data_IF_124753028250
#
_entry.id   IF_124753028250
#
_cell.length_a   1.000
_cell.length_b   1.000
_cell.length_c   1.000
_cell.angle_alpha   90.00
_cell.angle_beta   90.00
_cell.angle_gamma   90.00
#
_symmetry.space_group_name_H-M   'P 1'
#
loop_
_entity.id
_entity.type
_entity.pdbx_description
1 polymer ?
#
# COMPACT_ATOMS: atom_id res chain seq x y z
N UNK A 1 10.13 -40.29 55.27
CA UNK A 1 10.39 -39.37 53.84
C UNK A 1 8.37 -38.45 53.44
N UNK A 2 7.68 -39.31 53.69
CA UNK A 2 6.29 -38.51 53.14
C UNK A 2 6.25 -37.30 53.84
N UNK A 3 5.98 -37.31 55.23
CA UNK A 3 5.85 -36.49 56.34
C UNK A 3 6.89 -35.29 55.76
N UNK A 4 8.15 -35.33 55.92
CA UNK A 4 8.99 -34.25 55.53
C UNK A 4 8.52 -33.57 54.15
N UNK A 5 8.35 -34.47 52.81
CA UNK A 5 8.12 -33.75 52.10
C UNK A 5 7.34 -32.89 52.00
N UNK A 6 5.68 -33.36 52.86
CA UNK A 6 4.73 -32.31 52.75
C UNK A 6 4.74 -31.22 53.83
N UNK A 7 5.49 -31.21 54.92
CA UNK A 7 6.14 -29.84 55.89
C UNK A 7 6.71 -29.06 55.05
N UNK A 8 7.82 -29.42 54.08
CA UNK A 8 8.50 -28.55 53.24
C UNK A 8 7.80 -27.78 51.85
N UNK A 9 6.76 -28.42 51.73
CA UNK A 9 5.70 -27.80 50.91
C UNK A 9 4.88 -27.05 51.31
N UNK A 10 4.37 -27.56 52.33
CA UNK A 10 3.76 -26.05 53.14
C UNK A 10 4.30 -24.92 53.65
N UNK A 11 5.70 -25.46 53.99
CA UNK A 11 6.60 -24.34 54.50
C UNK A 11 6.62 -23.24 52.96
N UNK A 12 7.06 -23.77 51.80
CA UNK A 12 7.57 -23.48 50.59
C UNK A 12 6.42 -22.50 50.21
N UNK A 13 5.19 -23.17 50.18
CA UNK A 13 3.72 -22.67 50.48
C UNK A 13 3.40 -21.14 50.94
N UNK A 14 3.77 -21.03 52.43
CA UNK A 14 4.02 -20.12 53.19
C UNK A 14 4.90 -18.81 53.03
N UNK A 15 5.63 -19.59 52.09
CA UNK A 15 7.05 -18.09 51.71
C UNK A 15 6.81 -17.87 50.68
N UNK A 16 6.00 -18.17 49.94
CA UNK A 16 5.27 -17.82 48.66
C UNK A 16 4.60 -16.12 48.88
N UNK A 17 5.30 -15.09 48.75
CA UNK A 17 4.29 -13.37 49.06
C UNK A 17 3.64 -13.24 47.92
N UNK A 18 2.77 -13.94 47.10
CA UNK A 18 1.52 -13.37 46.11
C UNK A 18 1.14 -12.13 45.86
N UNK A 19 1.03 -11.43 46.97
CA UNK A 19 0.81 -9.99 46.89
C UNK A 19 2.19 -9.21 46.31
N UNK A 20 3.44 -9.08 47.24
CA UNK A 20 4.74 -8.51 46.53
C UNK A 20 5.26 -9.39 45.27
N UNK A 21 4.62 -10.60 44.49
CA UNK A 21 4.64 -10.84 43.55
C UNK A 21 4.13 -10.63 42.26
N UNK A 22 2.67 -10.06 42.67
CA UNK A 22 1.57 -9.25 42.19
C UNK A 22 1.96 -8.18 41.84
N UNK A 23 2.26 -7.22 42.54
CA UNK A 23 2.67 -5.73 42.89
C UNK A 23 4.10 -5.64 41.89
N UNK A 24 4.92 -6.50 41.90
CA UNK A 24 6.58 -6.55 40.78
C UNK A 24 6.11 -6.88 39.63
N UNK A 25 5.10 -7.74 39.03
CA UNK A 25 4.22 -8.33 38.14
C UNK A 25 4.05 -6.90 37.43
N UNK A 26 2.80 -6.18 37.97
CA UNK A 26 2.00 -4.81 37.90
C UNK A 26 3.13 -4.11 37.35
N UNK A 27 4.18 -3.26 38.20
CA UNK A 27 5.57 -2.55 37.62
C UNK A 27 5.81 -3.07 36.63
N UNK A 28 6.45 -4.41 36.84
CA UNK A 28 6.92 -4.68 35.01
C UNK A 28 6.65 -4.58 34.21
N UNK A 29 4.98 -4.76 33.71
CA UNK A 29 3.92 -4.57 32.87
C UNK A 29 3.90 -3.25 32.50
N UNK A 30 3.70 -2.25 33.44
CA UNK A 30 3.50 -0.34 33.26
C UNK A 30 4.95 -0.47 32.60
N UNK A 31 6.28 -0.92 32.77
CA UNK A 31 7.10 -0.31 32.40
C UNK A 31 7.56 -0.82 30.70
N UNK A 32 6.75 -2.08 30.72
CA UNK A 32 7.15 -2.47 29.38
C UNK A 32 5.70 -1.74 28.34
N UNK A 33 4.88 -1.34 28.90
CA UNK A 33 4.01 -0.14 27.76
C UNK A 33 4.53 0.85 27.78
N UNK A 34 5.56 1.70 28.63
CA UNK A 34 5.99 2.72 28.69
C UNK A 34 6.82 2.56 27.84
N UNK A 35 7.74 1.47 27.84
CA UNK A 35 9.39 1.35 26.81
C UNK A 35 8.31 1.28 25.14
N UNK A 36 7.32 0.20 25.00
CA UNK A 36 6.74 0.46 23.82
C UNK A 36 5.92 1.72 23.11
N UNK A 37 5.28 2.25 24.22
CA UNK A 37 5.06 3.66 24.06
C UNK A 37 6.20 4.88 23.18
N UNK A 38 7.21 4.44 24.03
CA UNK A 38 8.20 5.76 23.80
C UNK A 38 9.17 5.18 22.30
N UNK A 39 9.24 3.62 22.13
CA UNK A 39 9.39 3.22 20.91
C UNK A 39 9.01 3.74 19.37
N UNK A 40 6.93 3.84 19.86
CA UNK A 40 6.44 4.37 18.99
C UNK A 40 6.45 6.26 18.64
N UNK A 41 6.65 6.68 19.18
CA UNK A 41 7.39 7.75 19.46
C UNK A 41 8.10 8.27 18.74
N UNK A 42 9.95 7.67 19.05
CA UNK A 42 10.85 7.95 18.44
C UNK A 42 10.48 7.43 16.97
N UNK A 43 9.82 6.42 16.43
CA UNK A 43 9.36 5.85 15.30
C UNK A 43 9.09 6.32 14.28
N UNK A 44 7.82 7.55 14.92
CA UNK A 44 6.90 8.34 14.33
C UNK A 44 7.65 9.65 13.69
N UNK A 45 8.19 10.34 15.10
CA UNK A 45 9.02 11.30 14.96
C UNK A 45 10.45 11.14 13.46
N UNK A 46 10.73 9.92 13.76
CA UNK A 46 11.82 9.68 12.70
C UNK A 46 11.37 9.85 11.09
N UNK A 47 9.92 8.82 10.84
CA UNK A 47 9.01 8.96 9.99
C UNK A 47 8.83 10.39 9.10
N UNK A 48 8.83 11.57 10.17
CA UNK A 48 7.74 12.43 10.29
C UNK A 48 9.42 13.56 9.80
N UNK A 49 10.48 13.39 10.05
CA UNK A 49 11.61 14.02 10.02
C UNK A 49 12.23 13.80 8.48
N UNK A 50 11.97 12.19 7.85
CA UNK A 50 12.00 12.25 6.82
C UNK A 50 11.27 12.81 5.60
N UNK A 51 10.15 12.46 5.88
CA UNK A 51 8.89 12.70 5.07
C UNK A 51 9.24 13.99 4.68
N UNK A 52 9.59 15.22 5.54
CA UNK A 52 9.56 16.65 6.14
C UNK A 52 10.53 17.09 5.23
N UNK A 53 12.07 16.07 5.20
CA UNK A 53 13.14 16.80 4.38
C UNK A 53 12.90 16.54 3.01
N UNK A 54 12.16 15.62 2.71
CA UNK A 54 11.42 14.91 1.44
C UNK A 54 11.02 15.89 0.88
N UNK A 55 9.79 16.70 1.45
CA UNK A 55 8.92 17.48 1.41
C UNK A 55 9.92 18.84 0.99
N UNK A 56 10.81 18.67 1.77
CA UNK A 56 11.10 20.33 2.01
C UNK A 56 11.91 20.40 0.36
N UNK A 57 12.51 19.38 -0.18
CA UNK A 57 13.34 18.98 -1.29
C UNK A 57 12.33 18.85 -2.71
N UNK A 58 11.23 18.99 -2.39
CA UNK A 58 10.34 18.58 -3.38
C UNK A 58 10.00 19.79 -4.01
N UNK A 59 10.27 20.34 -5.02
CA UNK A 59 10.11 21.50 -5.74
C UNK A 59 8.82 21.70 -6.11
N UNK A 60 8.06 22.84 -5.70
CA UNK A 60 7.00 23.08 -5.67
C UNK A 60 6.33 23.23 -7.33
N UNK A 61 5.67 21.88 -7.81
CA UNK A 61 5.35 22.34 -9.14
C UNK A 61 4.45 23.03 -9.06
N UNK A 62 3.83 24.26 -10.17
CA UNK A 62 2.37 24.50 -10.02
C UNK A 62 1.65 24.15 -11.22
N UNK A 63 0.82 23.01 -11.04
CA UNK A 63 0.16 22.57 -11.67
C UNK A 63 -1.21 23.62 -12.16
N UNK A 64 -0.87 23.74 -13.12
CA UNK A 64 -1.93 24.82 -13.85
C UNK A 64 -2.82 23.69 -14.75
N UNK A 65 -4.36 23.91 -14.54
CA UNK A 65 -5.23 23.53 -14.47
C UNK A 65 -5.02 23.11 -16.17
N UNK A 66 -4.92 21.95 -16.50
CA UNK A 66 -4.55 21.49 -17.85
C UNK A 66 -3.62 21.09 -18.68
N UNK A 67 -2.71 21.15 -17.42
CA UNK A 67 -0.99 20.97 -17.47
C UNK A 67 -0.79 19.22 -17.27
N UNK A 68 -1.83 18.42 -16.95
CA UNK A 68 -2.05 16.74 -16.55
C UNK A 68 -2.98 16.20 -17.72
N UNK A 69 -2.88 16.95 -19.01
CA UNK A 69 -3.46 16.26 -20.16
C UNK A 69 -2.60 15.20 -20.45
N UNK A 70 -2.91 13.79 -20.05
CA UNK A 70 -2.68 12.67 -20.96
C UNK A 70 -2.27 13.05 -22.52
N UNK A 71 -0.92 13.04 -22.97
CA UNK A 71 -0.47 13.53 -24.42
C UNK A 71 -0.91 11.99 -25.31
N UNK A 72 -1.83 11.98 -25.64
CA UNK A 72 -2.39 10.92 -26.79
C UNK A 72 -1.71 11.67 -27.94
N UNK A 73 -1.02 10.21 -28.87
CA UNK A 73 -0.36 10.50 -30.15
C UNK A 73 -1.15 10.66 -31.36
N UNK A 74 -2.47 9.98 -30.83
CA UNK A 74 -3.60 10.36 -31.94
C UNK A 74 -4.09 9.09 -32.30
N UNK A 75 -5.27 9.12 -33.00
CA UNK A 75 -6.29 8.30 -33.51
C UNK A 75 -5.36 6.80 -34.20
N UNK A 76 -5.68 5.87 -33.89
CA UNK A 76 -5.31 4.68 -34.13
C UNK A 76 -6.32 3.75 -34.45
N UNK A 77 -5.84 2.78 -35.73
CA UNK A 77 -6.90 1.61 -35.87
C UNK A 77 -6.80 -0.14 -35.30
N UNK A 78 -7.33 0.12 -34.39
CA UNK A 78 -7.42 -1.22 -33.97
C UNK A 78 -7.62 -2.34 -34.90
N UNK A 79 -6.09 -3.39 -35.25
CA UNK A 79 -6.14 -5.00 -36.48
C UNK A 79 -7.17 -6.21 -34.93
N UNK A 80 -6.21 -6.05 -34.39
CA UNK A 80 -6.56 -7.22 -33.23
C UNK A 80 -7.02 -6.76 -31.55
N UNK A 81 -7.71 -7.55 -30.95
CA UNK A 81 -8.08 -7.28 -29.20
C UNK A 81 -7.53 -8.22 -28.89
N UNK A 82 -6.95 -9.23 -28.01
CA UNK A 82 -6.53 -10.23 -27.40
C UNK A 82 -7.12 -10.24 -26.23
N UNK A 83 -7.75 -11.43 -25.99
CA UNK A 83 -8.15 -11.61 -24.57
C UNK A 83 -7.50 -11.33 -22.72
N UNK A 84 -6.03 -11.43 -23.46
CA UNK A 84 -5.36 -11.01 -22.20
C UNK A 84 -4.97 -9.83 -22.20
N UNK A 85 -5.65 -8.41 -22.96
CA UNK A 85 -5.88 -7.39 -22.77
C UNK A 85 -4.58 -6.30 -23.39
N UNK A 86 -4.16 -6.78 -24.28
CA UNK A 86 -3.12 -6.40 -25.37
C UNK A 86 -3.58 -6.21 -26.65
N UNK A 87 -3.39 -4.81 -27.36
CA UNK A 87 -4.21 -4.69 -28.74
C UNK A 87 -3.19 -4.54 -29.71
N UNK A 88 -3.07 -4.96 -30.85
CA UNK A 88 -2.98 -4.62 -32.44
C UNK A 88 -3.18 -3.14 -32.64
N UNK A 89 -2.43 -2.46 -32.85
CA UNK A 89 -2.65 -1.50 -33.84
C UNK A 89 -1.96 -0.95 -35.03
N UNK A 90 -2.63 -0.19 -35.35
CA UNK A 90 -2.36 0.07 -36.91
C UNK A 90 -2.15 1.77 -36.90
N UNK A 91 -1.05 2.59 -37.74
CA UNK A 91 -0.93 3.71 -37.74
C UNK A 91 -1.11 3.96 -39.20
N UNK A 92 -2.09 4.85 -40.01
CA UNK A 92 -1.96 4.96 -41.17
C UNK A 92 -1.78 5.43 -42.06
N UNK A 93 -1.14 6.27 -40.91
CA UNK A 93 -0.20 7.17 -42.11
C UNK A 93 1.10 6.61 -42.12
N UNK A 94 1.82 5.52 -41.20
CA UNK A 94 3.24 4.99 -41.83
C UNK A 94 2.38 3.12 -42.21
N UNK A 95 1.55 3.19 -42.22
CA UNK A 95 1.15 1.59 -42.76
C UNK A 95 2.13 0.49 -41.52
N UNK A 96 2.59 1.30 -40.07
CA UNK A 96 3.03 0.31 -39.19
C UNK A 96 2.16 -0.16 -38.27
N UNK A 97 2.15 -1.46 -38.05
CA UNK A 97 1.68 -2.66 -36.67
C UNK A 97 2.11 -2.67 -35.86
N UNK A 98 1.47 -2.45 -34.57
CA UNK A 98 2.79 -2.44 -32.96
C UNK A 98 1.56 -3.02 -32.12
N UNK A 99 2.10 -3.51 -31.39
CA UNK A 99 1.57 -3.92 -29.26
C UNK A 99 1.37 -3.25 -28.50
N UNK A 100 0.35 -2.64 -28.08
CA UNK A 100 0.91 -1.85 -26.76
C UNK A 100 -0.47 -3.10 -25.78
N UNK A 101 -0.35 -2.78 -25.02
CA UNK A 101 -1.44 -3.01 -23.58
C UNK A 101 -2.62 -1.61 -24.22
N UNK A 102 -3.63 -2.45 -23.67
CA UNK A 102 -4.75 -1.74 -23.52
C UNK A 102 -5.40 -0.87 -22.84
N UNK A 103 -4.92 -1.08 -21.46
CA UNK A 103 -4.44 -0.45 -20.83
C UNK A 103 -4.31 1.79 -21.05
N UNK A 104 -3.55 1.42 -22.10
CA UNK A 104 -2.80 2.93 -22.40
C UNK A 104 -4.08 3.03 -23.95
N UNK A 105 -5.04 2.67 -23.82
CA UNK A 105 -5.54 3.47 -25.31
C UNK A 105 -7.16 4.01 -24.51
N UNK A 106 -7.89 4.74 -25.49
CA UNK A 106 -8.97 5.51 -25.12
C UNK A 106 -9.68 5.89 -26.24
N UNK A 107 -11.06 5.66 -26.07
CA UNK A 107 -11.85 6.21 -27.40
C UNK A 107 -11.92 7.16 -27.87
N UNK A 108 -11.15 7.38 -29.02
CA UNK A 108 -11.18 9.07 -29.67
C UNK A 108 -12.84 9.15 -30.22
N UNK A 109 -12.82 10.58 -29.68
CA UNK A 109 -14.44 11.26 -29.48
C UNK A 109 -14.35 12.27 -31.16
N UNK A 110 -13.50 12.71 -31.74
CA UNK A 110 -13.46 13.39 -33.02
C UNK A 110 -14.88 12.87 -33.72
N UNK A 111 -15.03 14.57 -34.37
CA UNK A 111 -16.14 15.11 -35.34
C UNK A 111 -16.57 13.96 -36.46
N UNK A 112 -17.48 12.85 -36.55
CA UNK A 112 -18.27 12.63 -38.05
C UNK A 112 -17.21 12.16 -38.78
N UNK A 113 -16.57 11.11 -38.96
CA UNK A 113 -17.29 10.09 -39.64
C UNK A 113 -17.17 8.63 -39.83
N UNK A 114 -18.55 7.80 -40.01
CA UNK A 114 -19.26 6.19 -39.77
C UNK A 114 -19.09 6.00 -38.44
N UNK A 115 -20.58 6.04 -38.21
CA UNK A 115 -21.30 4.90 -37.03
C UNK A 115 -20.79 3.43 -37.70
N UNK A 116 -20.12 2.95 -37.41
CA UNK A 116 -20.24 1.65 -37.25
C UNK A 116 -19.86 1.37 -35.69
N UNK A 117 -21.29 1.26 -34.92
CA UNK A 117 -21.45 0.97 -33.59
C UNK A 117 -20.68 -0.85 -33.41
N UNK A 118 -19.48 -0.80 -33.40
CA UNK A 118 -19.17 -2.58 -32.78
C UNK A 118 -19.78 -2.50 -31.73
N UNK A 119 -20.46 -2.98 -30.82
CA UNK A 119 -21.04 -3.39 -29.69
C UNK A 119 -19.62 -4.22 -29.74
N UNK A 120 -19.05 -4.08 -27.85
CA UNK A 120 -18.34 -5.19 -27.44
C UNK A 120 -19.26 -5.05 -26.38
N UNK A 121 -19.51 -6.38 -26.33
CA UNK A 121 -20.32 -7.34 -25.53
C UNK A 121 -19.36 -7.31 -24.65
N UNK A 122 -19.04 -7.32 -23.41
CA UNK A 122 -18.07 -7.76 -22.14
C UNK A 122 -19.09 -8.42 -21.65
N UNK A 123 -18.29 -10.21 -21.81
CA UNK A 123 -19.52 -11.28 -20.80
C UNK A 123 -18.96 -10.91 -18.98
#
# INVERSE_FOLDING_TARGET
>A
MVLEHKALWALKMLNFDNQAAGERRFLQLNELEEFKSQAYKIAKIYKEKTRRWHDQKLARREFVEGKLKSRWSGPFTIIKACPYGHVELMDDKTQRTFTINGHKLKHYLGDSLDEQRVNYNIS
#
